data_IF_109105047925
#
_entry.id   IF_109105047925
#
_cell.length_a   1.000
_cell.length_b   1.000
_cell.length_c   1.000
_cell.angle_alpha   90.00
_cell.angle_beta   90.00
_cell.angle_gamma   90.00
#
_symmetry.space_group_name_H-M   'P 1'
#
loop_
_entity.id
_entity.type
_entity.pdbx_description
1 polymer ?
#
# COMPACT_ATOMS: atom_id res chain seq x y z
N UNK A 1 6.94 6.23 75.94
CA UNK A 1 6.79 4.90 74.86
C UNK A 1 5.38 4.66 74.88
N UNK A 2 4.82 5.22 73.46
CA UNK A 2 3.68 5.07 73.30
C UNK A 2 3.70 5.16 71.44
N UNK A 3 3.41 3.39 70.95
CA UNK A 3 3.24 2.94 70.06
C UNK A 3 2.40 3.42 68.83
N UNK A 4 2.52 4.02 67.83
CA UNK A 4 1.51 3.82 67.04
C UNK A 4 1.32 2.95 66.24
N UNK A 5 0.45 2.67 65.67
CA UNK A 5 -0.11 1.41 65.00
C UNK A 5 -0.82 2.19 63.69
N UNK A 6 0.29 1.72 62.66
CA UNK A 6 -0.05 2.68 61.24
C UNK A 6 -0.58 1.16 60.58
N UNK A 7 -2.05 1.37 59.79
CA UNK A 7 -2.73 0.46 59.18
C UNK A 7 -2.02 0.81 57.51
N UNK A 8 -1.29 -0.08 57.26
CA UNK A 8 -1.05 -0.36 55.42
C UNK A 8 -2.09 -0.88 55.18
N UNK A 9 -2.84 0.16 54.12
CA UNK A 9 -3.59 -0.03 53.07
C UNK A 9 -2.85 -0.89 51.87
N UNK A 10 -2.70 -2.04 51.95
CA UNK A 10 -2.24 -2.93 51.19
C UNK A 10 -3.24 -2.66 49.68
N UNK A 11 -2.93 -1.93 48.58
CA UNK A 11 -3.33 -1.57 47.31
C UNK A 11 -3.57 -3.30 46.67
N UNK A 12 -4.76 -4.14 46.30
CA UNK A 12 -4.60 -5.06 45.49
C UNK A 12 -4.56 -4.12 44.29
N UNK A 13 -3.58 -4.50 43.43
CA UNK A 13 -3.28 -4.52 42.39
C UNK A 13 -4.53 -5.51 41.56
N UNK A 14 -5.15 -4.71 40.51
CA UNK A 14 -6.28 -5.26 39.78
C UNK A 14 -5.13 -6.85 38.58
N UNK A 15 -5.20 -7.90 39.43
CA UNK A 15 -5.35 -9.17 38.33
C UNK A 15 -5.45 -8.91 37.30
N UNK A 16 -4.54 -8.81 36.08
CA UNK A 16 -4.51 -8.45 34.73
C UNK A 16 -5.35 -9.81 34.53
N UNK A 17 -6.32 -9.50 33.59
CA UNK A 17 -7.23 -10.41 33.11
C UNK A 17 -6.59 -11.04 32.24
N UNK A 18 -6.24 -12.72 32.06
CA UNK A 18 -5.86 -13.52 31.24
C UNK A 18 -5.77 -12.82 29.32
N UNK A 19 -4.45 -12.78 29.16
CA UNK A 19 -4.98 -12.41 27.29
C UNK A 19 -5.73 -13.27 27.21
N UNK A 20 -6.22 -13.18 25.46
CA UNK A 20 -7.41 -14.18 25.22
C UNK A 20 -6.47 -15.21 24.20
N UNK A 21 -6.26 -16.16 24.02
CA UNK A 21 -5.74 -17.08 23.24
C UNK A 21 -6.91 -17.30 21.89
N UNK A 22 -6.41 -16.85 20.59
CA UNK A 22 -7.21 -17.20 19.38
C UNK A 22 -6.59 -18.04 18.90
N UNK A 23 -6.46 -19.33 19.38
CA UNK A 23 -6.19 -21.00 18.97
C UNK A 23 -7.65 -21.36 19.25
N UNK A 24 -8.64 -20.90 20.02
CA UNK A 24 -9.54 -21.77 20.62
C UNK A 24 -10.88 -20.73 20.04
N UNK A 25 -12.05 -21.07 19.42
CA UNK A 25 -12.67 -21.11 18.94
C UNK A 25 -13.06 -19.71 17.75
N UNK A 26 -12.13 -20.69 16.91
CA UNK A 26 -12.03 -19.80 15.38
C UNK A 26 -11.37 -21.03 14.65
N UNK A 27 -11.99 -20.97 13.59
CA UNK A 27 -11.87 -21.61 12.12
C UNK A 27 -10.39 -20.62 11.49
N UNK A 28 -9.62 -21.47 10.98
CA UNK A 28 -8.43 -21.43 10.06
C UNK A 28 -8.83 -21.22 8.54
N UNK A 29 -9.02 -20.06 7.88
CA UNK A 29 -8.91 -20.43 6.46
C UNK A 29 -7.94 -20.10 5.64
N UNK A 30 -7.52 -20.73 4.87
CA UNK A 30 -6.37 -20.74 4.24
C UNK A 30 -6.86 -20.69 2.71
N UNK A 31 -6.52 -19.28 2.29
CA UNK A 31 -6.82 -18.56 0.72
C UNK A 31 -5.73 -18.41 0.11
N UNK A 32 -6.31 -18.80 -1.28
CA UNK A 32 -5.45 -18.18 -2.68
C UNK A 32 -6.43 -17.14 -3.05
N UNK A 33 -5.96 -16.59 -4.25
CA UNK A 33 -6.24 -15.54 -4.81
C UNK A 33 -8.00 -15.82 -5.36
N UNK A 34 -7.57 -17.39 -5.60
CA UNK A 34 -9.14 -18.08 -6.31
C UNK A 34 -9.61 -18.91 -5.75
N UNK A 35 -9.27 -19.21 -4.56
CA UNK A 35 -9.95 -20.33 -3.69
C UNK A 35 -9.37 -19.99 -2.31
N UNK A 36 -10.48 -21.01 -1.35
CA UNK A 36 -10.12 -21.29 -0.05
C UNK A 36 -10.24 -22.53 0.14
N UNK A 37 -9.68 -23.04 1.61
CA UNK A 37 -10.22 -23.86 2.63
C UNK A 37 -9.89 -23.93 3.84
N UNK A 38 -10.81 -24.77 4.39
CA UNK A 38 -10.50 -24.59 5.65
C UNK A 38 -9.97 -25.89 6.02
N UNK A 39 -9.06 -25.25 7.55
CA UNK A 39 -7.69 -26.40 7.92
C UNK A 39 -8.49 -27.10 8.94
N UNK A 40 -9.21 -27.99 8.76
CA UNK A 40 -9.67 -29.05 9.46
C UNK A 40 -8.84 -30.11 10.16
N UNK A 41 -8.33 -30.38 9.49
CA UNK A 41 -6.99 -31.52 10.09
C UNK A 41 -5.56 -31.11 9.68
N UNK A 42 -4.46 -31.50 10.04
CA UNK A 42 -3.44 -31.55 10.03
C UNK A 42 -2.88 -30.73 8.94
N UNK A 43 -2.93 -31.26 7.70
CA UNK A 43 -2.75 -30.17 6.30
C UNK A 43 -3.87 -29.67 5.44
N UNK A 44 -3.39 -28.90 5.04
CA UNK A 44 -4.68 -28.74 3.74
C UNK A 44 -4.07 -27.91 2.16
N UNK A 45 -4.19 -28.03 1.16
CA UNK A 45 -3.97 -27.24 0.07
C UNK A 45 -5.33 -26.52 -0.41
N UNK A 46 -5.18 -25.12 -0.71
CA UNK A 46 -6.14 -24.45 -1.27
C UNK A 46 -6.42 -25.39 -2.50
N UNK A 47 -7.98 -25.59 -3.14
CA UNK A 47 -8.54 -26.19 -4.21
C UNK A 47 -8.24 -25.18 -5.31
N UNK A 48 -7.70 -25.30 -6.44
CA UNK A 48 -7.91 -24.16 -8.14
C UNK A 48 -9.69 -24.86 -8.38
N UNK A 49 -9.70 -23.99 -9.15
CA UNK A 49 -10.64 -23.63 -9.85
C UNK A 49 -10.87 -24.06 -11.19
N UNK A 50 -11.59 -24.98 -12.58
CA UNK A 50 -10.97 -25.50 -13.28
C UNK A 50 -10.80 -24.76 -14.42
N UNK A 51 -10.83 -23.25 -13.83
CA UNK A 51 -10.05 -22.31 -15.08
C UNK A 51 -9.17 -21.35 -14.26
N UNK A 52 -7.98 -21.86 -13.52
CA UNK A 52 -7.31 -20.49 -12.59
C UNK A 52 -6.66 -19.96 -13.89
N UNK A 53 -6.37 -18.53 -13.55
CA UNK A 53 -6.33 -17.52 -13.67
C UNK A 53 -4.27 -17.38 -12.88
N UNK A 54 -4.49 -17.77 -12.25
CA UNK A 54 -3.13 -18.29 -11.68
C UNK A 54 -2.92 -19.60 -11.48
N UNK A 55 -2.38 -20.78 -12.52
CA UNK A 55 -2.37 -22.33 -12.27
C UNK A 55 -0.87 -22.17 -11.49
N UNK A 56 -0.14 -21.99 -11.79
CA UNK A 56 1.17 -21.86 -11.13
C UNK A 56 1.25 -21.53 -9.53
N UNK A 57 0.18 -21.04 -8.88
CA UNK A 57 0.39 -20.67 -7.48
C UNK A 57 -0.18 -21.50 -6.67
N UNK A 58 0.42 -21.96 -5.79
CA UNK A 58 0.26 -22.94 -4.65
C UNK A 58 0.37 -22.29 -3.10
N UNK A 59 -0.91 -22.61 -2.40
CA UNK A 59 -0.99 -22.14 -0.90
C UNK A 59 -1.45 -23.46 -0.24
N UNK A 60 -1.07 -23.88 0.96
CA UNK A 60 -1.13 -24.71 1.75
C UNK A 60 -0.90 -24.49 3.35
N UNK A 61 -1.90 -25.02 4.14
CA UNK A 61 -1.32 -24.89 5.39
C UNK A 61 -0.84 -26.17 6.36
N UNK A 62 -0.11 -25.95 7.26
CA UNK A 62 -0.35 -27.43 8.39
C UNK A 62 -0.13 -26.95 9.60
N UNK A 63 -0.36 -27.76 10.37
CA UNK A 63 -0.32 -27.60 11.52
C UNK A 63 1.06 -28.91 12.44
N UNK A 64 1.47 -28.09 13.38
CA UNK A 64 2.57 -29.04 14.04
C UNK A 64 1.93 -29.45 15.03
N UNK A 65 3.24 -30.15 15.57
CA UNK A 65 2.56 -31.27 17.06
C UNK A 65 2.95 -30.25 18.08
N UNK A 66 3.75 -29.27 17.70
CA UNK A 66 3.55 -28.38 18.63
C UNK A 66 2.15 -27.44 18.92
N UNK A 67 1.27 -27.35 18.04
CA UNK A 67 0.54 -26.32 17.78
C UNK A 67 0.80 -25.23 16.61
N UNK A 68 1.92 -24.77 16.22
CA UNK A 68 2.20 -24.00 15.01
C UNK A 68 1.22 -24.25 13.43
N UNK A 69 0.99 -23.26 13.26
CA UNK A 69 0.37 -22.96 12.31
C UNK A 69 1.37 -22.41 10.95
N UNK A 70 2.14 -23.19 9.68
CA UNK A 70 2.79 -22.98 8.84
C UNK A 70 1.93 -22.47 7.32
N UNK A 71 1.86 -21.85 6.91
CA UNK A 71 1.46 -21.57 5.48
C UNK A 71 2.84 -21.18 4.78
N UNK A 72 2.61 -22.13 3.64
CA UNK A 72 3.23 -22.21 2.33
C UNK A 72 2.69 -22.11 1.15
N UNK A 73 3.64 -20.90 0.37
CA UNK A 73 3.04 -20.93 -0.42
C UNK A 73 3.76 -20.88 -1.90
N UNK A 74 4.12 -20.48 -3.17
CA UNK A 74 4.89 -20.36 -4.13
C UNK A 74 4.29 -19.53 -5.27
N UNK A 75 4.39 -18.91 -6.05
CA UNK A 75 3.77 -17.31 -7.19
C UNK A 75 3.11 -16.87 -6.21
N UNK A 76 2.41 -16.75 -5.96
CA UNK A 76 1.00 -16.44 -4.58
C UNK A 76 0.83 -15.20 -5.25
N UNK A 77 -0.60 -14.34 -5.66
CA UNK A 77 -0.51 -13.08 -5.49
C UNK A 77 -0.86 -12.72 -4.01
N UNK A 78 -1.90 -13.71 -3.49
CA UNK A 78 -2.08 -13.30 -1.82
C UNK A 78 -2.04 -15.14 -1.27
N UNK A 79 -1.73 -15.34 -0.37
CA UNK A 79 -1.56 -16.15 0.58
C UNK A 79 -2.02 -16.19 1.77
N UNK A 80 -2.79 -16.62 2.56
CA UNK A 80 -3.27 -16.36 3.79
C UNK A 80 -3.91 -17.25 4.53
N UNK A 81 -3.62 -17.18 6.19
CA UNK A 81 -3.95 -17.56 7.31
C UNK A 81 -4.95 -16.74 7.79
N UNK A 82 -6.13 -17.08 7.98
CA UNK A 82 -7.48 -15.91 8.27
C UNK A 82 -8.20 -16.79 9.63
N UNK A 83 -7.93 -15.98 11.20
CA UNK A 83 -9.01 -16.49 12.09
C UNK A 83 -10.53 -15.69 11.98
N UNK A 84 -11.50 -16.89 11.08
CA UNK A 84 -12.65 -16.41 10.96
C UNK A 84 -13.82 -17.73 11.66
N UNK A 85 -14.99 -16.56 11.48
CA UNK A 85 -16.27 -17.88 12.47
C UNK A 85 -16.46 -18.16 13.81
N UNK A 86 -15.65 -16.99 13.98
CA UNK A 86 -15.37 -16.94 15.60
C UNK A 86 -16.67 -16.15 16.05
N UNK A 87 -16.80 -15.75 17.39
CA UNK A 87 -17.54 -14.83 17.83
C UNK A 87 -16.95 -13.10 17.58
N UNK A 88 -17.69 -12.19 16.71
CA UNK A 88 -17.08 -10.97 17.11
C UNK A 88 -16.93 -10.04 17.93
N UNK A 89 -15.28 -9.87 18.45
CA UNK A 89 -14.64 -9.18 19.58
C UNK A 89 -14.83 -7.69 19.54
N UNK A 90 -15.03 -7.22 21.21
CA UNK A 90 -14.85 -6.44 21.23
C UNK A 90 -14.15 -5.70 21.89
N UNK A 91 -13.11 -5.29 21.16
CA UNK A 91 -11.83 -4.60 21.00
C UNK A 91 -11.43 -3.61 21.61
N UNK A 92 -12.21 -2.91 21.79
CA UNK A 92 -12.06 -1.32 22.13
C UNK A 92 -11.30 -1.13 23.48
N UNK A 93 -11.99 -1.90 24.36
CA UNK A 93 -11.18 -2.05 25.77
C UNK A 93 -9.37 -2.31 25.61
N UNK A 94 -8.83 -2.91 24.39
CA UNK A 94 -7.63 -3.18 23.88
C UNK A 94 -6.91 -1.87 23.13
N UNK A 95 -7.39 -0.74 22.97
CA UNK A 95 -6.85 0.31 21.69
C UNK A 95 -6.01 0.96 22.84
N UNK A 96 -6.07 1.03 24.04
CA UNK A 96 -5.39 2.29 24.71
C UNK A 96 -3.82 1.02 24.85
N UNK A 97 -3.94 0.17 25.52
CA UNK A 97 -2.27 -0.89 25.82
C UNK A 97 -2.55 -2.10 25.70
N UNK A 98 -3.13 -2.31 24.66
CA UNK A 98 -3.33 -3.79 24.14
C UNK A 98 -2.45 -4.01 23.16
N UNK A 99 -2.19 -5.27 23.19
CA UNK A 99 -0.96 -5.88 22.19
C UNK A 99 -1.94 -7.24 21.32
N UNK A 100 -1.61 -6.93 19.85
CA UNK A 100 -1.51 -8.79 19.21
C UNK A 100 0.06 -9.35 19.72
N UNK A 101 -0.10 -10.54 20.10
CA UNK A 101 1.18 -11.11 20.62
C UNK A 101 0.89 -12.49 19.74
N UNK A 102 2.63 -12.69 19.65
CA UNK A 102 2.43 -14.41 18.51
C UNK A 102 3.81 -14.77 18.31
N UNK A 103 4.31 -15.92 18.29
CA UNK A 103 5.70 -16.59 18.05
C UNK A 103 5.32 -16.70 16.09
N UNK A 104 6.70 -15.75 15.80
CA UNK A 104 6.75 -15.77 14.42
C UNK A 104 7.97 -16.63 13.94
N UNK A 105 8.04 -17.58 12.98
CA UNK A 105 9.33 -18.47 12.27
C UNK A 105 8.95 -17.97 11.07
N UNK A 106 9.64 -17.27 10.32
CA UNK A 106 10.15 -16.92 9.17
C UNK A 106 11.15 -18.13 8.53
N UNK A 107 11.06 -18.74 7.95
CA UNK A 107 11.37 -20.58 7.26
C UNK A 107 12.30 -19.87 6.05
N UNK A 108 11.40 -18.99 4.69
CA UNK A 108 11.63 -18.68 3.67
C UNK A 108 11.00 -17.68 3.00
N UNK A 109 11.21 -16.68 2.95
CA UNK A 109 10.85 -15.23 2.63
C UNK A 109 11.59 -14.27 1.57
N UNK A 110 12.71 -15.54 0.66
CA UNK A 110 13.48 -14.73 -0.54
C UNK A 110 13.06 -14.41 -1.27
N UNK A 111 12.10 -15.06 -1.67
CA UNK A 111 11.43 -14.83 -3.19
C UNK A 111 9.58 -13.79 -2.71
N UNK A 112 9.38 -14.11 -1.62
CA UNK A 112 8.23 -13.52 -0.52
C UNK A 112 8.29 -12.08 -0.08
N UNK A 113 6.66 -11.78 0.14
CA UNK A 113 6.42 -10.43 1.43
C UNK A 113 5.49 -10.85 2.15
N UNK A 114 5.10 -10.56 3.28
CA UNK A 114 4.44 -10.80 4.01
C UNK A 114 3.49 -9.90 4.88
N UNK A 115 2.49 -10.05 5.44
CA UNK A 115 1.79 -8.68 6.79
C UNK A 115 1.21 -9.02 6.68
N UNK A 116 0.47 -8.82 8.33
CA UNK A 116 -0.06 -8.72 9.20
C UNK A 116 -1.78 -8.41 8.99
N UNK A 117 -2.87 -8.63 9.14
CA UNK A 117 -4.04 -7.30 8.87
C UNK A 117 -5.44 -7.95 10.25
N UNK A 118 -5.93 -7.27 9.92
CA UNK A 118 -7.27 -7.70 11.03
C UNK A 118 -8.53 -6.58 10.16
N UNK A 119 -9.36 -7.65 10.15
CA UNK A 119 -10.80 -7.07 9.40
C UNK A 119 -11.48 -6.58 10.62
N UNK A 120 -11.71 -5.36 10.36
CA UNK A 120 -13.41 -4.60 11.36
C UNK A 120 -14.46 -4.73 11.28
N UNK A 121 -14.45 -4.95 9.46
CA UNK A 121 -15.96 -4.89 9.35
C UNK A 121 -16.07 -4.90 7.46
N UNK A 122 -17.04 -4.50 7.04
CA UNK A 122 -17.18 -4.14 6.06
C UNK A 122 -16.48 -3.24 5.42
N UNK A 123 -15.63 -3.19 4.26
CA UNK A 123 -14.07 -1.85 3.56
C UNK A 123 -13.71 -1.47 4.80
N UNK A 124 -13.30 -2.32 5.98
CA UNK A 124 -12.14 -2.19 7.25
C UNK A 124 -11.56 -3.31 7.08
N UNK A 125 -10.50 -3.20 6.20
CA UNK A 125 -9.11 -3.88 6.27
C UNK A 125 -8.10 -3.08 6.88
N UNK A 126 -6.69 -3.07 8.12
CA UNK A 126 -6.08 -2.65 8.14
C UNK A 126 -5.07 -3.53 8.08
N UNK A 127 -3.81 -2.95 7.83
CA UNK A 127 -2.76 -4.01 7.28
C UNK A 127 -1.57 -3.19 7.81
N UNK A 128 -0.29 -4.07 8.20
CA UNK A 128 0.75 -3.69 8.51
C UNK A 128 2.14 -4.53 7.63
N UNK A 129 2.56 -3.61 6.58
CA UNK A 129 3.58 -4.13 6.11
C UNK A 129 4.67 -5.21 6.94
N UNK A 130 5.01 -6.08 6.50
CA UNK A 130 6.15 -6.63 7.54
C UNK A 130 7.32 -7.43 6.36
N UNK A 131 7.62 -6.76 5.31
CA UNK A 131 8.43 -7.31 4.25
C UNK A 131 9.64 -7.10 4.25
N UNK A 132 10.16 -5.93 5.01
CA UNK A 132 11.78 -6.19 5.54
C UNK A 132 12.48 -6.56 6.84
N UNK A 133 11.26 -6.61 7.44
CA UNK A 133 11.17 -7.31 8.96
C UNK A 133 11.28 -8.30 9.08
N UNK A 134 10.16 -9.03 8.22
CA UNK A 134 10.39 -10.61 8.27
C UNK A 134 11.21 -10.73 7.11
N UNK A 135 12.13 -10.36 6.36
CA UNK A 135 12.82 -11.04 5.91
C UNK A 135 14.53 -11.11 6.66
N UNK A 136 14.89 -9.94 7.59
CA UNK A 136 15.81 -10.20 8.44
C UNK A 136 15.62 -11.21 9.38
N UNK A 137 14.52 -11.95 9.47
CA UNK A 137 13.89 -13.00 10.50
C UNK A 137 13.83 -14.47 9.93
N UNK A 138 14.56 -14.47 8.46
CA UNK A 138 15.10 -15.36 7.64
C UNK A 138 15.98 -16.63 8.37
N UNK A 139 15.65 -17.60 8.87
CA UNK A 139 16.63 -19.11 9.39
C UNK A 139 17.26 -18.43 11.27
N UNK A 140 16.36 -17.40 11.65
CA UNK A 140 16.57 -16.89 13.32
C UNK A 140 15.84 -17.95 14.22
N UNK A 141 14.79 -18.98 13.61
CA UNK A 141 14.34 -19.48 14.48
C UNK A 141 12.76 -18.59 15.06
N UNK A 142 12.08 -19.24 15.81
CA UNK A 142 11.20 -18.37 16.65
C UNK A 142 11.19 -16.95 17.57
N UNK A 143 10.21 -15.93 16.93
CA UNK A 143 11.30 -14.82 17.35
C UNK A 143 9.90 -14.34 18.24
N UNK A 144 9.68 -13.65 19.29
CA UNK A 144 8.48 -13.41 19.65
C UNK A 144 8.24 -11.99 19.41
N UNK A 145 6.69 -11.68 18.54
CA UNK A 145 6.45 -10.48 17.81
C UNK A 145 5.00 -9.88 18.78
N UNK A 146 4.98 -8.71 18.75
CA UNK A 146 4.32 -8.41 19.76
C UNK A 146 3.55 -6.53 18.94
N UNK A 147 2.41 -6.36 18.57
CA UNK A 147 2.09 -5.33 18.02
C UNK A 147 1.04 -4.82 18.53
N UNK A 148 1.62 -3.26 19.01
CA UNK A 148 0.29 -2.41 20.01
C UNK A 148 -1.19 -2.82 18.74
N UNK A 149 -2.18 -3.20 19.58
CA UNK A 149 -3.40 -3.58 18.67
C UNK A 149 -3.99 -1.88 18.13
N UNK A 150 -3.47 -0.98 18.42
CA UNK A 150 -3.65 0.43 17.86
C UNK A 150 -3.25 0.86 16.34
N UNK A 151 -1.82 -0.04 15.77
CA UNK A 151 -1.20 -0.19 14.74
C UNK A 151 -2.54 -1.00 14.03
N UNK A 152 -3.41 -1.28 14.01
CA UNK A 152 -4.51 -2.09 13.17
C UNK A 152 -5.80 -1.43 13.47
N UNK A 153 -6.05 0.14 14.01
CA UNK A 153 -6.82 1.38 14.22
C UNK A 153 -6.87 2.26 13.50
N UNK A 154 -7.38 2.86 12.78
CA UNK A 154 -7.64 4.51 12.46
C UNK A 154 -9.13 4.75 13.09
N UNK A 155 -8.96 6.18 13.30
CA UNK A 155 -10.17 7.30 13.69
C UNK A 155 -11.35 6.61 12.63
N UNK A 156 -12.57 6.29 13.46
CA UNK A 156 -13.52 6.12 12.73
C UNK A 156 -13.69 4.81 12.57
N UNK A 157 -13.23 3.75 12.64
CA UNK A 157 -13.12 2.04 13.24
C UNK A 157 -14.25 2.08 13.66
N UNK A 158 -14.85 1.27 13.81
CA UNK A 158 -15.93 0.47 14.36
C UNK A 158 -15.17 -1.12 14.81
N UNK A 159 -14.22 -1.39 16.29
CA UNK A 159 -13.95 -1.97 16.98
C UNK A 159 -14.63 -2.92 17.89
N UNK A 160 -16.08 -2.61 18.12
CA UNK A 160 -16.80 -2.63 18.92
C UNK A 160 -17.01 -4.67 18.36
N UNK A 161 -17.14 -4.60 17.41
CA UNK A 161 -18.03 -5.87 16.76
C UNK A 161 -16.71 -6.52 15.48
N UNK A 162 -15.47 -6.96 15.98
CA UNK A 162 -14.18 -7.35 15.30
C UNK A 162 -14.73 -8.93 15.03
N UNK A 163 -14.78 -9.38 13.21
CA UNK A 163 -14.90 -10.46 12.93
C UNK A 163 -14.02 -10.94 12.13
N UNK A 164 -13.08 -10.52 11.44
CA UNK A 164 -11.44 -11.15 11.63
C UNK A 164 -10.65 -10.44 12.26
N UNK A 165 -9.63 -10.74 13.56
CA UNK A 165 -9.54 -10.20 14.75
C UNK A 165 -7.58 -10.53 14.39
N UNK A 166 -7.44 -11.28 13.31
CA UNK A 166 -5.63 -11.69 12.74
C UNK A 166 -5.99 -12.62 11.30
N UNK A 167 -5.12 -12.07 10.65
CA UNK A 167 -4.82 -12.74 9.31
C UNK A 167 -3.25 -12.38 9.06
N UNK A 168 -2.54 -13.48 8.81
CA UNK A 168 -1.18 -13.74 8.47
C UNK A 168 -0.87 -13.78 6.68
N UNK A 169 -0.87 -12.94 6.19
CA UNK A 169 -0.52 -12.74 4.75
C UNK A 169 0.43 -12.86 4.09
N UNK A 170 1.06 -13.90 3.19
CA UNK A 170 2.33 -13.88 1.96
C UNK A 170 1.55 -13.57 0.61
N UNK A 171 3.12 -13.16 0.19
CA UNK A 171 2.87 -12.82 -1.43
C UNK A 171 4.05 -13.39 -2.00
N UNK A 172 3.98 -13.89 -3.40
CA UNK A 172 5.34 -14.33 -3.90
C UNK A 172 5.39 -15.78 -3.37
N UNK A 173 6.62 -16.45 -3.08
CA UNK A 173 6.89 -17.80 -2.66
C UNK A 173 7.39 -17.56 -1.12
N UNK A 174 7.01 -18.26 -0.03
CA UNK A 174 7.57 -18.68 1.20
C UNK A 174 6.90 -19.82 1.95
N UNK A 175 7.53 -19.89 3.26
CA UNK A 175 7.37 -20.79 4.33
C UNK A 175 6.97 -19.85 5.53
N UNK A 176 6.05 -19.52 6.34
CA UNK A 176 6.22 -18.77 7.56
C UNK A 176 5.33 -19.59 8.29
N UNK A 177 5.54 -19.32 9.75
CA UNK A 177 4.93 -20.52 10.96
C UNK A 177 4.75 -19.30 11.96
N UNK A 178 3.57 -19.54 12.44
CA UNK A 178 2.94 -19.12 13.41
C UNK A 178 2.25 -19.76 14.96
N UNK A 179 2.48 -19.33 15.86
CA UNK A 179 1.96 -20.02 17.08
C UNK A 179 1.64 -18.77 18.20
N UNK A 180 0.95 -19.37 19.21
CA UNK A 180 0.78 -18.88 20.49
C UNK A 180 -0.25 -17.56 20.13
N UNK A 181 -0.76 -17.20 19.08
CA UNK A 181 -1.43 -16.34 18.92
C UNK A 181 -2.68 -15.41 20.13
N UNK A 182 -2.44 -14.19 20.57
CA UNK A 182 -3.08 -13.92 21.72
C UNK A 182 -3.50 -12.55 21.73
N UNK A 183 -4.38 -12.08 22.17
CA UNK A 183 -4.92 -10.58 22.49
C UNK A 183 -4.21 -10.31 23.99
N UNK A 184 -4.20 -9.29 24.12
CA UNK A 184 -3.26 -8.86 25.95
C UNK A 184 -4.07 -7.49 25.99
N UNK A 185 -4.85 -7.34 27.30
CA UNK A 185 -5.31 -6.02 27.54
C UNK A 185 -4.29 -5.16 27.82
N UNK A 186 -3.18 -5.12 28.38
CA UNK A 186 -2.14 -4.65 28.70
C UNK A 186 -0.63 -4.97 28.64
N UNK A 187 -0.27 -4.82 27.57
CA UNK A 187 0.65 -6.10 26.88
C UNK A 187 1.83 -4.67 26.52
N UNK A 188 3.46 -4.59 26.06
CA UNK A 188 4.20 -3.73 26.00
C UNK A 188 4.21 -4.28 24.37
N UNK A 189 4.29 -3.49 23.61
CA UNK A 189 4.56 -4.24 22.32
C UNK A 189 5.98 -3.88 21.63
N UNK A 190 6.71 -4.77 21.35
CA UNK A 190 7.96 -5.00 21.21
C UNK A 190 8.32 -4.40 19.68
N UNK A 191 7.55 -4.56 18.54
CA UNK A 191 7.01 -4.19 17.18
C UNK A 191 6.65 -2.80 17.01
N UNK A 192 7.65 -1.83 16.30
CA UNK A 192 6.65 -0.79 15.62
C UNK A 192 6.16 -1.01 14.84
N UNK A 193 5.05 -0.07 14.62
CA UNK A 193 4.21 0.11 13.36
C UNK A 193 3.83 1.29 12.82
N UNK A 194 4.12 1.35 11.31
CA UNK A 194 3.89 2.94 10.79
C UNK A 194 2.90 3.57 11.18
N UNK A 195 2.99 5.14 11.73
CA UNK A 195 1.45 5.96 11.74
C UNK A 195 1.09 5.95 10.71
N UNK A 196 -0.08 5.69 10.95
CA UNK A 196 -1.34 5.78 9.43
C UNK A 196 -1.50 7.08 9.31
N UNK A 197 -1.67 8.47 10.14
CA UNK A 197 -1.09 9.56 10.00
C UNK A 197 -0.45 10.28 9.18
N UNK A 198 1.05 9.39 9.81
CA UNK A 198 2.07 9.82 8.71
C UNK A 198 3.10 9.19 7.70
N UNK A 199 2.23 7.97 7.46
CA UNK A 199 2.96 7.34 6.70
C UNK A 199 3.09 7.84 5.04
N UNK A 200 1.78 8.52 4.56
CA UNK A 200 1.52 9.26 3.13
C UNK A 200 2.48 10.29 2.68
N UNK A 201 3.34 11.01 4.30
CA UNK A 201 4.38 12.34 3.92
C UNK A 201 5.44 11.60 4.83
N UNK A 202 5.76 10.11 4.75
CA UNK A 202 6.93 9.67 5.35
C UNK A 202 7.57 8.84 4.14
N UNK A 203 8.98 9.49 3.64
CA UNK A 203 9.48 8.88 2.68
C UNK A 203 9.97 6.74 3.10
N UNK A 204 9.34 6.39 1.71
CA UNK A 204 9.73 5.19 1.89
C UNK A 204 9.66 4.71 1.23
N UNK A 205 10.43 3.11 0.56
CA UNK A 205 10.34 2.39 -0.56
C UNK A 205 9.37 1.27 -0.76
N UNK A 206 8.69 0.90 -1.82
CA UNK A 206 7.76 0.42 -1.94
C UNK A 206 8.25 -1.15 -1.57
N UNK A 207 7.25 -1.36 -0.13
CA UNK A 207 7.06 -2.53 0.82
C UNK A 207 5.94 -3.76 -0.56
N UNK A 208 6.60 -3.92 -1.23
CA UNK A 208 5.56 -5.07 -1.87
C UNK A 208 7.10 -6.30 -2.71
N UNK A 209 6.36 -7.56 -2.34
CA UNK A 209 7.44 -8.40 -2.51
C UNK A 209 7.65 -8.63 -3.78
N UNK A 210 6.49 -8.13 -5.60
CA UNK A 210 6.87 -8.20 -6.56
C UNK A 210 7.39 -6.93 -7.24
N UNK A 211 8.12 -5.67 -6.19
CA UNK A 211 8.30 -4.95 -6.60
C UNK A 211 10.21 -4.84 -6.26
N UNK A 212 10.46 -5.76 -5.48
CA UNK A 212 11.99 -6.16 -5.22
C UNK A 212 12.99 -6.06 -5.95
N UNK A 213 12.72 -6.66 -7.08
CA UNK A 213 14.13 -6.96 -7.91
C UNK A 213 13.82 -6.18 -9.18
N UNK A 214 12.75 -4.84 -9.35
CA UNK A 214 13.15 -3.94 -9.99
C UNK A 214 12.74 -2.71 -9.91
N UNK A 215 12.07 -2.20 -8.64
CA UNK A 215 11.67 -0.64 -8.25
C UNK A 215 13.58 -0.41 -8.01
N UNK A 216 14.31 -0.52 -6.97
CA UNK A 216 15.53 0.26 -7.05
C UNK A 216 16.14 -0.23 -7.83
N UNK A 217 16.71 -0.94 -9.36
CA UNK A 217 17.14 -0.88 -10.49
C UNK A 217 16.58 0.08 -11.40
N UNK A 218 15.10 0.07 -11.35
CA UNK A 218 14.49 1.10 -12.16
C UNK A 218 14.95 2.63 -12.00
N UNK A 219 14.98 2.73 -10.33
CA UNK A 219 15.47 4.07 -10.26
C UNK A 219 16.54 4.55 -10.38
N UNK A 220 17.70 3.64 -10.15
CA UNK A 220 18.95 3.85 -10.95
C UNK A 220 19.28 4.06 -12.20
N UNK A 221 18.48 3.18 -13.06
CA UNK A 221 18.17 3.79 -14.38
C UNK A 221 17.79 5.05 -14.45
N UNK A 222 16.41 5.71 -14.26
CA UNK A 222 15.87 6.83 -14.45
C UNK A 222 17.33 7.51 -14.15
N UNK A 223 17.56 7.74 -12.83
CA UNK A 223 19.04 8.45 -12.72
C UNK A 223 20.06 8.59 -13.80
N UNK A 224 20.28 7.86 -14.10
CA UNK A 224 21.51 7.65 -15.24
C UNK A 224 21.16 7.96 -16.25
N UNK A 225 19.70 7.86 -17.09
CA UNK A 225 18.91 8.57 -18.05
C UNK A 225 18.80 10.43 -17.94
N UNK A 226 18.43 10.30 -17.02
CA UNK A 226 18.77 12.12 -16.56
C UNK A 226 20.31 12.50 -16.17
N UNK A 227 21.63 11.56 -16.16
CA UNK A 227 22.78 11.75 -15.80
C UNK A 227 23.47 12.10 -17.22
N UNK A 228 22.34 11.08 -18.06
CA UNK A 228 22.80 11.24 -20.06
C UNK A 228 22.30 11.96 -20.91
N UNK A 229 21.04 12.90 -20.27
CA UNK A 229 20.63 14.11 -20.81
C UNK A 229 21.64 14.93 -20.68
N UNK A 230 22.41 15.12 -19.75
CA UNK A 230 22.95 16.70 -19.17
C UNK A 230 24.17 16.49 -20.03
N UNK A 231 25.01 14.84 -19.71
CA UNK A 231 26.32 14.90 -20.28
C UNK A 231 26.11 15.19 -21.90
N UNK A 232 25.06 14.91 -22.89
CA UNK A 232 24.79 15.20 -23.88
C UNK A 232 24.60 17.16 -23.75
N UNK A 233 24.45 17.72 -23.29
CA UNK A 233 24.09 18.98 -23.05
C UNK A 233 22.52 18.89 -23.30
N UNK A 234 21.84 18.06 -23.49
CA UNK A 234 20.65 18.66 -23.35
C UNK A 234 19.83 18.46 -22.38
N UNK A 235 18.84 19.58 -22.36
CA UNK A 235 18.27 20.45 -21.10
C UNK A 235 17.23 19.48 -21.50
N UNK A 236 16.48 18.98 -20.19
CA UNK A 236 15.14 18.04 -19.85
C UNK A 236 14.14 19.25 -19.30
N UNK A 237 13.20 19.89 -20.41
CA UNK A 237 12.07 20.30 -20.18
C UNK A 237 10.94 19.83 -19.28
N UNK A 238 10.86 18.68 -19.90
CA UNK A 238 9.41 18.31 -19.26
C UNK A 238 9.60 17.09 -18.37
N UNK A 239 9.05 16.92 -16.95
CA UNK A 239 9.17 15.73 -16.28
C UNK A 239 7.79 15.44 -16.25
N UNK A 240 7.73 13.96 -16.23
CA UNK A 240 6.36 13.19 -15.54
C UNK A 240 6.34 12.70 -14.59
N UNK A 241 6.15 13.15 -13.19
CA UNK A 241 6.01 11.86 -12.12
C UNK A 241 4.69 11.22 -11.70
N UNK A 242 4.71 9.81 -10.93
CA UNK A 242 3.41 9.37 -10.83
C UNK A 242 3.88 7.94 -10.29
N UNK A 243 2.48 6.88 -10.95
CA UNK A 243 2.79 5.44 -10.85
C UNK A 243 2.85 4.40 -11.79
N UNK A 244 2.44 3.71 -11.70
CA UNK A 244 2.09 2.71 -12.91
C UNK A 244 1.62 3.66 -14.20
N UNK A 245 0.30 4.58 -14.06
CA UNK A 245 -0.39 5.11 -15.22
C UNK A 245 0.74 5.76 -15.51
N UNK A 246 1.77 6.72 -15.00
CA UNK A 246 2.62 7.51 -15.57
C UNK A 246 3.91 6.71 -15.95
N UNK A 247 3.81 5.13 -15.38
CA UNK A 247 5.22 4.15 -16.12
C UNK A 247 4.83 4.07 -17.77
N UNK A 248 3.78 3.64 -17.72
CA UNK A 248 2.96 3.23 -18.85
C UNK A 248 3.71 4.14 -20.15
N UNK A 249 3.70 5.37 -19.91
CA UNK A 249 4.31 6.34 -21.31
C UNK A 249 5.80 5.58 -21.79
N UNK A 250 6.51 4.72 -21.14
CA UNK A 250 7.51 4.12 -21.67
C UNK A 250 7.03 2.63 -22.01
N UNK A 251 5.97 2.15 -22.03
CA UNK A 251 4.99 1.27 -22.70
C UNK A 251 4.26 1.41 -23.41
N UNK A 252 2.65 1.01 -23.40
CA UNK A 252 1.55 1.31 -23.90
C UNK A 252 0.92 3.05 -24.93
N UNK A 253 1.85 3.89 -23.96
CA UNK A 253 1.44 5.06 -24.47
C UNK A 253 3.15 5.75 -25.14
N UNK A 254 4.11 4.53 -25.44
CA UNK A 254 5.59 5.26 -26.34
C UNK A 254 4.86 5.44 -27.39
N UNK A 255 4.39 5.40 -27.86
CA UNK A 255 4.16 5.79 -29.55
C UNK A 255 3.76 6.91 -29.10
N UNK A 256 2.80 7.64 -28.48
CA UNK A 256 2.05 9.12 -28.47
C UNK A 256 3.08 9.83 -27.33
N UNK A 257 4.18 9.18 -26.64
CA UNK A 257 5.02 10.11 -26.04
C UNK A 257 6.04 10.82 -27.14
N UNK A 258 6.18 9.68 -28.16
CA UNK A 258 7.62 9.88 -29.37
C UNK A 258 6.31 11.37 -30.11
N UNK A 259 5.34 11.25 -30.30
CA UNK A 259 4.77 12.10 -30.82
C UNK A 259 4.52 13.52 -30.21
N UNK A 260 4.23 13.49 -29.10
CA UNK A 260 3.84 14.51 -28.32
C UNK A 260 4.70 14.99 -27.48
N UNK A 261 5.82 14.51 -26.24
CA UNK A 261 6.55 14.77 -25.52
C UNK A 261 7.69 14.62 -25.38
N UNK A 262 8.60 13.46 -26.90
CA UNK A 262 10.43 13.27 -26.93
C UNK A 262 10.94 14.61 -27.45
N UNK A 263 10.04 15.63 -28.28
CA UNK A 263 10.69 16.90 -28.62
C UNK A 263 11.24 17.78 -27.15
N UNK A 264 10.56 17.80 -26.08
CA UNK A 264 11.24 18.43 -24.93
C UNK A 264 11.80 17.72 -24.49
N UNK A 265 12.32 16.88 -24.67
CA UNK A 265 13.73 15.68 -23.91
C UNK A 265 13.40 15.11 -22.66
N UNK A 266 11.65 15.00 -22.98
CA UNK A 266 11.06 14.79 -21.59
C UNK A 266 11.26 13.09 -21.22
N UNK A 267 11.28 13.28 -19.69
CA UNK A 267 11.30 12.40 -19.09
C UNK A 267 10.50 11.41 -18.13
N UNK A 268 10.18 10.19 -17.94
CA UNK A 268 8.44 9.63 -17.62
C UNK A 268 9.59 9.15 -16.12
N UNK A 269 9.20 9.76 -15.23
CA UNK A 269 9.59 8.98 -13.84
C UNK A 269 8.37 8.54 -12.99
N UNK A 270 7.76 7.13 -13.77
CA UNK A 270 6.79 6.08 -13.41
C UNK A 270 7.07 5.01 -12.79
N UNK A 271 6.36 4.90 -11.81
CA UNK A 271 6.62 3.69 -11.50
C UNK A 271 5.36 2.49 -10.56
N UNK A 272 5.45 1.43 -10.76
CA UNK A 272 4.24 0.53 -10.62
C UNK A 272 4.02 0.46 -9.43
N UNK A 273 2.91 0.74 -8.59
CA UNK A 273 2.11 0.54 -7.38
C UNK A 273 2.88 2.02 -6.64
N UNK A 274 3.61 2.96 -6.97
CA UNK A 274 4.11 3.79 -5.99
C UNK A 274 2.65 4.46 -5.66
N UNK A 275 2.43 4.57 -4.29
CA UNK A 275 2.42 5.70 -3.37
C UNK A 275 2.65 6.79 -3.16
N UNK A 276 1.87 8.03 -2.53
CA UNK A 276 2.72 9.25 -2.37
C UNK A 276 4.04 9.05 -1.83
N UNK A 277 4.01 8.20 -0.65
CA UNK A 277 4.99 8.54 0.36
C UNK A 277 6.39 7.46 -0.42
N UNK A 278 6.51 6.74 -1.59
CA UNK A 278 7.50 6.13 -2.15
C UNK A 278 7.37 7.61 -3.91
N UNK A 279 6.59 7.98 -4.16
CA UNK A 279 7.22 8.94 -4.63
C UNK A 279 8.52 10.49 -4.20
N UNK A 280 8.02 10.45 -3.09
CA UNK A 280 8.89 11.33 -2.12
C UNK A 280 10.01 10.68 -1.63
N UNK A 281 9.78 9.17 -1.35
CA UNK A 281 11.47 8.82 -1.20
C UNK A 281 12.34 9.42 -2.25
N UNK A 282 11.90 8.48 -3.60
CA UNK A 282 12.38 8.78 -4.96
C UNK A 282 13.21 10.24 -5.34
N UNK A 283 12.08 11.06 -5.03
CA UNK A 283 12.49 12.69 -4.74
C UNK A 283 13.61 12.99 -4.05
N UNK A 284 13.52 12.49 -3.37
CA UNK A 284 14.50 12.87 -1.86
C UNK A 284 15.69 12.03 -2.64
N UNK A 285 15.83 10.93 -3.36
CA UNK A 285 17.39 10.30 -3.58
C UNK A 285 17.52 10.63 -5.06
N UNK A 286 17.12 11.68 -5.29
CA UNK A 286 17.76 12.50 -6.55
C UNK A 286 17.00 12.45 -7.93
N UNK A 287 16.00 12.09 -8.07
CA UNK A 287 15.44 11.84 -9.55
C UNK A 287 14.86 13.22 -10.05
N UNK A 288 14.84 14.47 -9.18
CA UNK A 288 14.51 15.74 -9.97
C UNK A 288 16.55 16.41 -10.07
N UNK A 289 17.62 15.79 -9.28
CA UNK A 289 18.80 16.77 -9.34
C UNK A 289 19.65 16.32 -10.84
N UNK A 290 20.23 17.89 -10.96
CA UNK A 290 21.32 18.26 -12.86
C UNK A 290 20.28 18.60 -13.49
N UNK A 291 18.92 18.74 -13.11
CA UNK A 291 17.94 18.93 -14.02
C UNK A 291 17.36 20.35 -14.09
N UNK A 292 16.55 21.13 -14.82
CA UNK A 292 15.72 22.40 -14.66
C UNK A 292 14.82 22.56 -15.50
N UNK A 293 13.64 21.51 -15.28
CA UNK A 293 12.36 21.40 -16.46
C UNK A 293 11.67 22.79 -16.23
N UNK A 294 11.22 22.65 -17.34
CA UNK A 294 10.24 24.43 -16.89
C UNK A 294 8.72 23.47 -16.73
N UNK A 295 8.43 22.35 -16.97
CA UNK A 295 7.39 22.27 -16.78
C UNK A 295 7.31 20.77 -15.88
N UNK A 296 6.68 20.15 -14.97
CA UNK A 296 6.36 18.99 -14.13
C UNK A 296 4.37 18.71 -14.40
N UNK A 297 4.65 17.19 -14.84
CA UNK A 297 2.99 16.82 -14.59
C UNK A 297 3.27 15.98 -13.24
N UNK A 298 2.54 16.12 -12.51
CA UNK A 298 2.61 14.99 -11.40
C UNK A 298 0.90 14.19 -11.11
N UNK A 299 0.83 13.03 -11.29
CA UNK A 299 -0.30 12.51 -11.24
C UNK A 299 -0.04 10.91 -10.18
N UNK A 300 0.15 11.26 -8.73
CA UNK A 300 -0.09 10.24 -8.22
C UNK A 300 -1.18 10.06 -6.66
N UNK A 301 -1.17 8.55 -6.62
CA UNK A 301 -2.14 8.83 -4.91
C UNK A 301 -3.53 7.74 -5.53
N UNK A 302 -3.93 6.95 -6.53
CA UNK A 302 -4.58 5.97 -6.70
C UNK A 302 -4.09 4.88 -6.30
N UNK A 303 -2.81 4.71 -5.53
CA UNK A 303 -2.33 3.30 -4.97
C UNK A 303 -2.59 3.64 -3.40
N UNK A 304 -2.44 4.75 -3.51
CA UNK A 304 -3.14 4.97 -1.52
C UNK A 304 -4.67 4.80 -1.39
N UNK A 305 -5.58 5.03 -2.25
CA UNK A 305 -6.51 4.26 -2.49
C UNK A 305 -6.83 2.90 -2.55
N UNK A 306 -6.26 2.31 -4.00
CA UNK A 306 -6.32 1.18 -3.89
C UNK A 306 -5.48 -0.19 -3.48
N UNK A 307 -4.55 0.05 -2.15
CA UNK A 307 -4.02 -0.75 -1.32
C UNK A 307 -4.53 -0.33 0.12
N UNK A 308 -4.78 1.03 0.11
CA UNK A 308 -5.14 0.73 1.71
C UNK A 308 -6.29 1.72 2.42
N UNK A 309 -7.14 2.07 1.07
CA UNK A 309 -8.16 2.96 1.39
C UNK A 309 -8.09 3.97 2.07
N UNK A 310 -6.80 4.36 2.00
CA UNK A 310 -6.45 5.66 2.44
C UNK A 310 -7.41 6.86 3.01
N UNK A 311 -7.56 7.47 4.09
CA UNK A 311 -8.45 8.18 4.18
C UNK A 311 -7.72 9.67 3.11
N UNK A 312 -8.63 10.24 2.41
CA UNK A 312 -8.53 10.91 1.43
C UNK A 312 -7.82 12.59 1.67
N UNK A 313 -7.88 12.84 3.49
CA UNK A 313 -7.30 14.19 3.89
C UNK A 313 -5.65 13.29 4.20
N UNK A 314 -5.01 12.34 4.30
CA UNK A 314 -3.64 12.09 4.38
C UNK A 314 -2.95 11.46 2.93
N UNK A 315 -4.17 11.16 1.76
CA UNK A 315 -3.60 11.10 0.74
C UNK A 315 -3.37 12.67 0.32
N UNK A 316 -4.40 13.75 0.44
CA UNK A 316 -3.70 15.23 0.03
C UNK A 316 -2.66 15.78 1.10
N UNK A 317 -2.62 15.36 1.72
CA UNK A 317 -0.98 15.10 2.71
C UNK A 317 0.13 14.87 1.84
N UNK A 318 0.01 13.52 1.75
CA UNK A 318 0.74 13.27 0.62
C UNK A 318 1.57 13.84 -0.17
N UNK A 319 0.54 14.27 -1.27
CA UNK A 319 0.71 14.49 -2.34
C UNK A 319 0.66 16.29 -2.17
N UNK A 320 0.13 17.25 -1.34
CA UNK A 320 1.32 17.87 -0.96
C UNK A 320 2.14 18.37 -0.45
N UNK A 321 3.05 16.79 -0.10
CA UNK A 321 4.50 17.14 0.61
C UNK A 321 5.08 16.44 -0.84
N UNK A 322 4.96 15.95 -1.91
CA UNK A 322 5.81 15.70 -2.89
C UNK A 322 5.30 17.48 -3.60
N UNK A 323 4.16 18.06 -3.96
CA UNK A 323 4.44 19.44 -4.43
C UNK A 323 5.65 20.48 -3.76
N UNK A 324 5.25 20.15 -2.49
CA UNK A 324 6.54 21.00 -1.30
C UNK A 324 8.10 20.52 -1.82
N UNK A 325 8.47 19.77 -2.43
CA UNK A 325 9.62 18.69 -2.29
C UNK A 325 9.84 18.87 -3.83
N UNK A 326 8.90 19.17 -4.98
CA UNK A 326 9.18 19.55 -6.27
C UNK A 326 9.54 20.92 -6.32
N UNK A 327 8.52 21.81 -5.61
CA UNK A 327 9.15 23.33 -5.35
C UNK A 327 10.70 23.90 -4.73
N UNK A 328 10.66 22.88 -4.43
CA UNK A 328 11.71 22.94 -3.15
C UNK A 328 13.07 23.26 -3.96
N UNK A 329 13.15 21.36 -4.64
CA UNK A 329 14.38 21.31 -5.70
C UNK A 329 14.31 21.83 -7.39
N UNK A 330 13.02 22.21 -7.62
CA UNK A 330 12.80 23.30 -8.75
C UNK A 330 11.77 24.20 -9.15
N UNK A 331 12.66 25.31 -8.27
CA UNK A 331 11.75 26.35 -8.28
C UNK A 331 11.10 27.34 -9.65
N UNK A 332 11.94 26.52 -10.51
CA UNK A 332 11.75 27.09 -11.68
C UNK A 332 10.58 26.74 -12.57
N UNK A 333 10.28 25.53 -11.86
CA UNK A 333 9.11 24.55 -12.93
C UNK A 333 7.76 24.92 -12.38
N UNK A 334 7.11 25.04 -13.59
CA UNK A 334 5.43 25.09 -13.25
C UNK A 334 5.15 23.23 -13.33
N UNK A 335 3.81 23.44 -12.16
CA UNK A 335 3.24 21.89 -12.07
C UNK A 335 2.03 22.08 -12.70
N UNK A 336 1.72 20.64 -13.12
CA UNK A 336 0.73 20.59 -12.88
C UNK A 336 0.06 19.72 -12.66
N UNK A 337 -0.24 19.20 -11.70
CA UNK A 337 -1.22 18.69 -10.64
C UNK A 337 -2.58 17.91 -11.44
N UNK A 338 -2.54 16.75 -11.86
CA UNK A 338 -3.64 16.12 -12.40
C UNK A 338 -4.62 15.63 -11.30
N UNK A 339 -5.66 15.60 -11.75
CA UNK A 339 -6.96 14.80 -11.01
C UNK A 339 -6.65 13.09 -11.02
N UNK A 340 -6.52 12.10 -10.18
CA UNK A 340 -6.70 11.04 -9.88
C UNK A 340 -7.76 10.37 -11.01
N UNK A 341 -6.97 10.08 -11.99
CA UNK A 341 -8.06 9.09 -13.05
C UNK A 341 -8.90 8.08 -12.57
N UNK A 342 -10.35 8.07 -13.06
CA UNK A 342 -11.21 7.02 -12.77
C UNK A 342 -10.53 5.54 -12.71
N UNK A 343 -11.05 4.87 -11.81
CA UNK A 343 -10.80 3.37 -11.86
C UNK A 343 -12.30 2.54 -11.40
N UNK A 344 -12.23 1.23 -11.59
CA UNK A 344 -13.30 0.28 -11.58
C UNK A 344 -14.13 0.79 -12.67
N UNK A 345 -15.12 0.16 -13.18
CA UNK A 345 -15.66 0.21 -14.68
C UNK A 345 -17.49 0.74 -14.42
N UNK A 346 -17.63 1.05 -13.21
CA UNK A 346 -18.95 1.70 -12.86
C UNK A 346 -18.65 2.98 -12.07
N UNK A 347 -19.36 4.19 -11.59
CA UNK A 347 -19.45 5.00 -10.66
C UNK A 347 -19.80 4.81 -9.52
N UNK A 348 -20.40 3.60 -9.03
CA UNK A 348 -20.73 3.24 -7.39
C UNK A 348 -19.28 2.30 -7.26
N UNK A 349 -18.10 2.25 -8.11
CA UNK A 349 -17.04 1.36 -7.85
C UNK A 349 -16.20 1.91 -6.06
N UNK A 350 -16.29 1.05 -5.16
CA UNK A 350 -16.01 1.93 -3.64
C UNK A 350 -14.43 2.58 -3.59
N UNK A 351 -13.56 1.94 -4.99
CA UNK A 351 -12.09 2.96 -5.35
C UNK A 351 -12.48 4.10 -6.27
N UNK A 352 -13.70 3.93 -7.39
CA UNK A 352 -13.91 5.08 -8.00
C UNK A 352 -14.50 6.37 -7.11
N UNK A 353 -15.55 6.13 -6.06
CA UNK A 353 -15.63 7.16 -5.15
C UNK A 353 -14.95 7.44 -4.30
N UNK A 354 -14.05 6.35 -3.60
CA UNK A 354 -12.54 7.29 -3.14
C UNK A 354 -11.78 8.23 -3.82
N UNK A 355 -11.64 7.89 -4.83
CA UNK A 355 -10.61 8.74 -5.98
C UNK A 355 -11.68 10.11 -6.05
N UNK A 356 -12.61 10.12 -6.24
CA UNK A 356 -13.29 11.31 -6.31
C UNK A 356 -13.52 12.26 -5.36
N UNK A 357 -12.99 11.29 -3.87
CA UNK A 357 -13.16 12.42 -2.69
C UNK A 357 -11.74 12.82 -2.66
N UNK A 358 -10.69 12.52 -3.09
CA UNK A 358 -9.04 12.87 -3.25
C UNK A 358 -9.35 14.22 -4.38
N UNK A 359 -10.36 13.66 -5.22
CA UNK A 359 -10.22 14.87 -6.05
C UNK A 359 -10.94 16.18 -6.03
N UNK A 360 -12.24 16.07 -5.08
CA UNK A 360 -12.19 17.69 -5.04
C UNK A 360 -11.53 18.21 -3.86
N UNK A 361 -10.60 17.64 -2.93
CA UNK A 361 -9.78 18.27 -2.59
C UNK A 361 -8.34 18.77 -3.20
N UNK A 362 -8.08 18.11 -4.16
CA UNK A 362 -6.40 18.44 -5.29
C UNK A 362 -6.67 20.04 -5.31
N UNK A 363 -8.11 21.05 -5.80
CA UNK A 363 -7.73 22.03 -5.94
C UNK A 363 -7.36 22.98 -4.98
N UNK A 364 -7.17 22.60 -3.85
CA UNK A 364 -7.25 23.83 -2.87
C UNK A 364 -5.40 23.75 -3.03
N UNK A 365 -4.73 22.86 -3.29
CA UNK A 365 -3.45 22.54 -3.52
C UNK A 365 -3.08 23.48 -4.34
N UNK A 366 -3.34 24.01 -5.41
CA UNK A 366 -3.40 24.64 -6.51
C UNK A 366 -3.07 26.51 -6.37
N UNK A 367 -1.98 26.91 -6.55
CA UNK A 367 -2.30 28.36 -6.63
C UNK A 367 -2.23 28.62 -7.86
N UNK A 368 -2.63 28.36 -9.05
CA UNK A 368 -3.19 29.07 -10.36
C UNK A 368 -1.83 29.83 -11.03
N UNK A 369 -0.32 29.79 -10.53
CA UNK A 369 0.18 30.07 -10.68
C UNK A 369 1.73 29.62 -11.22
N UNK A 370 1.88 28.61 -10.22
CA UNK A 370 3.15 27.60 -10.24
C UNK A 370 2.66 26.41 -10.09
N UNK A 371 1.58 26.22 -9.46
CA UNK A 371 0.88 24.71 -9.44
C UNK A 371 -0.55 24.84 -9.85
N UNK A 372 -0.94 24.07 -11.04
CA UNK A 372 -2.37 24.70 -11.93
C UNK A 372 -2.47 22.90 -11.92
N UNK A 373 -4.47 23.22 -11.33
CA UNK A 373 -4.55 21.77 -11.10
C UNK A 373 -5.36 21.46 -12.95
N UNK A 374 -5.52 20.55 -12.59
CA UNK A 374 -6.37 20.00 -13.59
C UNK A 374 -7.10 18.85 -13.88
N UNK A 375 -8.65 18.26 -14.21
CA UNK A 375 -8.82 17.40 -14.52
C UNK A 375 -9.38 17.02 -15.76
N UNK A 376 -9.09 15.29 -16.00
CA UNK A 376 -9.33 15.09 -17.58
C UNK A 376 -9.92 14.22 -17.64
N UNK A 377 -10.98 13.54 -16.30
CA UNK A 377 -11.21 11.87 -16.00
C UNK A 377 -12.59 12.27 -16.88
N UNK A 378 -13.58 13.27 -16.76
CA UNK A 378 -14.63 13.09 -17.84
C UNK A 378 -14.24 12.92 -19.56
N UNK A 379 -12.81 13.21 -20.24
CA UNK A 379 -12.37 12.57 -21.54
C UNK A 379 -12.20 10.87 -21.25
N UNK A 380 -11.75 10.49 -20.06
CA UNK A 380 -11.65 8.77 -19.92
C UNK A 380 -13.05 7.80 -19.40
N UNK A 381 -13.89 8.73 -19.85
CA UNK A 381 -15.18 8.09 -19.81
C UNK A 381 -16.10 7.99 -20.32
N UNK A 382 -17.18 6.91 -20.38
CA UNK A 382 -18.55 6.85 -21.00
C UNK A 382 -19.05 8.22 -20.80
N UNK A 383 -20.20 8.64 -21.79
CA UNK A 383 -21.39 9.74 -21.11
C UNK A 383 -22.32 9.54 -20.18
N UNK A 384 -22.32 8.16 -19.62
CA UNK A 384 -22.91 7.51 -18.62
C UNK A 384 -22.36 7.19 -17.47
N UNK A 385 -20.68 7.58 -17.94
CA UNK A 385 -20.07 7.67 -16.55
C UNK A 385 -19.35 5.92 -16.17
N UNK A 386 -19.54 5.23 -17.03
CA UNK A 386 -19.10 3.94 -17.10
C UNK A 386 -17.11 4.12 -17.89
N UNK A 387 -16.37 3.06 -17.71
CA UNK A 387 -15.04 2.92 -18.07
C UNK A 387 -15.52 2.29 -19.66
N UNK A 388 -14.51 2.48 -20.84
CA UNK A 388 -14.41 1.09 -21.98
C UNK A 388 -12.74 0.05 -21.47
N UNK A 389 -13.00 -0.51 -21.75
CA UNK A 389 -12.51 -1.39 -22.23
C UNK A 389 -11.54 -0.84 -23.82
N UNK A 390 -11.60 -0.40 -24.31
CA UNK A 390 -10.84 0.25 -24.97
C UNK A 390 -9.81 1.44 -24.47
N UNK A 391 -10.20 2.02 -23.82
CA UNK A 391 -10.08 3.15 -22.55
C UNK A 391 -8.83 2.55 -21.44
N UNK A 392 -9.61 2.17 -21.10
CA UNK A 392 -8.94 1.29 -19.50
C UNK A 392 -9.23 0.34 -19.49
N UNK A 393 -8.42 -1.14 -20.34
CA UNK A 393 -8.68 -2.46 -20.62
C UNK A 393 -8.77 -3.48 -19.10
N UNK A 394 -7.94 -3.25 -18.11
CA UNK A 394 -8.31 -3.85 -16.92
C UNK A 394 -8.97 -2.89 -15.53
N UNK A 395 -10.07 -1.20 -16.43
CA UNK A 395 -10.23 -0.79 -15.60
C UNK A 395 -9.81 0.47 -14.78
N UNK A 396 -8.14 0.42 -14.92
CA UNK A 396 -7.36 1.00 -14.14
C UNK A 396 -5.90 1.90 -15.44
N UNK A 397 -5.49 1.03 -16.09
CA UNK A 397 -4.51 1.71 -16.67
C UNK A 397 -5.16 2.00 -17.92
N UNK A 398 -4.17 2.89 -18.69
CA UNK A 398 -4.59 3.39 -20.25
C UNK A 398 -4.03 2.34 -21.32
N UNK A 399 -5.12 2.29 -21.77
CA UNK A 399 -4.98 1.75 -23.15
C UNK A 399 -3.93 2.52 -24.05
N UNK A 400 -3.32 2.26 -25.64
CA UNK A 400 -2.82 3.56 -26.25
C UNK A 400 -3.44 4.33 -26.53
N UNK A 401 -5.17 4.31 -26.95
CA UNK A 401 -5.92 5.08 -27.18
C UNK A 401 -6.33 6.59 -25.91
N UNK A 402 -5.93 5.67 -24.64
CA UNK A 402 -6.24 5.97 -23.46
C UNK A 402 -5.02 7.11 -23.14
N UNK A 403 -3.76 6.90 -23.12
CA UNK A 403 -2.56 7.59 -23.77
C UNK A 403 -2.90 8.95 -24.14
N UNK A 404 -3.02 8.58 -25.89
CA UNK A 404 -3.51 10.03 -26.53
C UNK A 404 -4.61 10.74 -26.31
N UNK A 405 -5.98 10.46 -25.59
CA UNK A 405 -6.63 11.20 -24.47
C UNK A 405 -5.87 11.94 -23.82
N UNK A 406 -5.06 11.06 -23.05
CA UNK A 406 -4.27 12.46 -21.77
C UNK A 406 -3.22 12.96 -22.60
N UNK A 407 -2.53 13.26 -23.31
CA UNK A 407 -1.75 13.87 -24.39
C UNK A 407 -2.31 15.23 -24.82
N UNK A 408 -3.35 15.01 -25.55
CA UNK A 408 -3.99 15.73 -26.11
C UNK A 408 -4.72 16.81 -25.12
N UNK A 409 -5.14 16.23 -24.14
CA UNK A 409 -5.61 17.09 -23.09
C UNK A 409 -5.11 17.64 -22.44
N UNK A 410 -3.88 17.85 -22.42
CA UNK A 410 -2.37 18.77 -21.74
C UNK A 410 -2.05 19.72 -22.68
N UNK A 411 -2.81 19.50 -23.86
CA UNK A 411 -1.92 20.59 -24.59
C UNK A 411 -2.17 22.49 -24.30
N UNK A 412 -3.35 22.61 -24.26
CA UNK A 412 -3.83 23.50 -23.95
C UNK A 412 -3.29 24.24 -22.62
N UNK A 413 -2.96 23.76 -21.54
CA UNK A 413 -1.95 24.31 -20.51
C UNK A 413 -0.62 24.07 -20.77
N UNK A 414 0.10 23.13 -21.01
CA UNK A 414 1.43 22.66 -20.88
C UNK A 414 1.89 23.29 -22.38
N UNK A 415 1.35 23.36 -22.97
CA UNK A 415 1.97 24.45 -24.26
C UNK A 415 2.68 25.90 -24.17
N UNK A 416 1.91 26.79 -23.53
CA UNK A 416 2.61 27.73 -22.70
C UNK A 416 3.36 28.14 -22.16
N UNK A 417 4.10 26.71 -21.58
CA UNK A 417 5.17 26.44 -20.44
C UNK A 417 6.05 25.91 -21.42
N UNK A 418 6.27 25.49 -22.42
CA UNK A 418 7.10 24.79 -23.10
C UNK A 418 8.06 25.75 -24.11
#
# INVERSE_FOLDING_TARGET
>A
MNRFLALALAALLPLSAPALDLGKGWQIAVTDFEGEALLDTDRVTVPKPASPRVPDSHVAARRGSDGALTLQFSNSWIAQLRWQGGKPLDLRPYLANGTVEFDLRVIDLAHGGMKFKLGCGTDCERKIPFLFAGRELIGKGPQHISFALKCFWREGDDFSAVPLPFTLEGTGSGEIAVNHLRLNRQGKATTACPDYRSQSVTPERLQESWAMDWWLPRHEAKLAEVRAHREAGRRVDLVFLGDSITQGWENEGKQVWAEHFAKYNAVALGFGGDRTENLLWRLQHGELDGMAPKAVIMLIGTNNTGDRLEDPALTIAGIKRNLDEVRRRQPQAKVLLLALFPRGEKPDDVTRRHNDKVNALLPALADGRQVVFLDIGRALMNPDGTLSKDILPDWLHLSPQGYDIWARSLDATLTPWL
#
